data_IF_272769347295
#
_entry.id   IF_272769347295
#
_cell.length_a   1.000
_cell.length_b   1.000
_cell.length_c   1.000
_cell.angle_alpha   90.00
_cell.angle_beta   90.00
_cell.angle_gamma   90.00
#
_symmetry.space_group_name_H-M   'P 1'
#
loop_
_entity.id
_entity.type
_entity.pdbx_description
1 polymer ?
#
# COMPACT_ATOMS: atom_id res chain seq x y z
N UNK A 1 -25.87 -8.05 16.70
CA UNK A 1 -24.82 -7.07 17.48
C UNK A 1 -23.63 -8.16 17.80
N UNK A 2 -24.11 -9.04 19.24
CA UNK A 2 -23.44 -9.55 19.71
C UNK A 2 -22.38 -10.24 18.72
N UNK A 3 -22.21 -10.63 17.28
CA UNK A 3 -21.84 -11.67 16.45
C UNK A 3 -20.86 -10.39 16.14
N UNK A 4 -20.79 -8.82 15.63
CA UNK A 4 -20.30 -8.26 15.09
C UNK A 4 -19.06 -7.82 15.98
N UNK A 5 -19.47 -7.71 17.01
CA UNK A 5 -18.84 -7.38 18.31
C UNK A 5 -17.42 -8.77 18.22
N UNK A 6 -18.03 -9.98 18.54
CA UNK A 6 -17.07 -10.54 18.80
C UNK A 6 -16.26 -10.91 17.37
N UNK A 7 -16.50 -10.65 16.01
CA UNK A 7 -15.74 -10.35 14.78
C UNK A 7 -15.01 -9.55 14.69
N UNK A 8 -14.79 -8.08 15.36
CA UNK A 8 -14.25 -7.28 15.73
C UNK A 8 -13.44 -7.68 16.90
N UNK A 9 -13.85 -8.31 17.86
CA UNK A 9 -12.70 -8.72 19.24
C UNK A 9 -11.84 -9.57 19.05
N UNK A 10 -12.09 -10.59 17.59
CA UNK A 10 -11.21 -11.21 16.96
C UNK A 10 -10.59 -10.75 15.98
N UNK A 11 -10.89 -9.63 14.92
CA UNK A 11 -10.11 -8.95 14.40
C UNK A 11 -9.04 -8.40 15.32
N UNK A 12 -8.97 -7.82 16.21
CA UNK A 12 -8.33 -6.57 17.03
C UNK A 12 -7.65 -8.08 17.53
N UNK A 13 -7.80 -8.81 18.77
CA UNK A 13 -6.66 -9.46 18.97
C UNK A 13 -5.83 -10.15 17.92
N UNK A 14 -6.44 -10.63 16.74
CA UNK A 14 -5.06 -11.05 16.30
C UNK A 14 -4.30 -10.34 15.16
N UNK A 15 -4.46 -9.42 15.33
CA UNK A 15 -3.97 -8.18 14.67
C UNK A 15 -3.98 -6.23 15.08
N UNK A 16 -3.90 -6.64 16.06
CA UNK A 16 -3.57 -5.86 17.43
C UNK A 16 -2.64 -4.40 16.60
N UNK A 17 -2.17 -4.24 16.00
CA UNK A 17 -0.68 -3.64 15.34
C UNK A 17 -1.62 -2.85 14.10
N UNK A 18 -2.32 -3.59 13.20
CA UNK A 18 -3.12 -3.00 12.09
C UNK A 18 -4.35 -2.43 12.44
N UNK A 19 -4.88 -2.97 13.93
CA UNK A 19 -6.20 -2.15 14.21
C UNK A 19 -5.98 -0.70 14.91
N UNK A 20 -4.82 -0.89 15.78
CA UNK A 20 -3.95 0.56 16.29
C UNK A 20 -3.46 1.31 14.84
N UNK A 21 -3.27 1.08 13.79
CA UNK A 21 -2.96 1.69 13.11
C UNK A 21 -4.12 2.28 11.88
N UNK A 22 -5.14 1.51 11.27
CA UNK A 22 -6.57 2.02 11.10
C UNK A 22 -7.07 2.75 12.15
N UNK A 23 -7.30 2.65 13.34
CA UNK A 23 -7.43 3.51 14.49
C UNK A 23 -7.08 4.90 14.13
N UNK A 24 -5.54 4.86 13.90
CA UNK A 24 -4.84 6.58 13.61
C UNK A 24 -5.44 7.05 12.38
N UNK A 25 -4.79 6.44 11.46
CA UNK A 25 -5.44 6.71 10.32
C UNK A 25 -7.31 6.67 10.33
N UNK A 26 -8.06 6.56 10.78
CA UNK A 26 -9.51 6.63 11.06
C UNK A 26 -9.24 8.54 12.07
N UNK A 27 -8.36 8.25 12.74
CA UNK A 27 -8.99 9.45 14.01
C UNK A 27 -8.14 11.05 13.08
N UNK A 28 -6.80 10.47 12.20
CA UNK A 28 -6.43 11.86 11.53
C UNK A 28 -7.26 12.27 10.50
N UNK A 29 -8.05 11.24 9.83
CA UNK A 29 -9.12 11.71 8.60
C UNK A 29 -10.06 12.81 9.01
N UNK A 30 -10.43 12.12 10.30
CA UNK A 30 -12.01 12.48 10.99
C UNK A 30 -11.26 14.03 11.65
N UNK A 31 -9.96 14.12 12.41
CA UNK A 31 -9.21 15.87 12.39
C UNK A 31 -9.23 16.56 11.42
N UNK A 32 -9.03 15.96 10.25
CA UNK A 32 -8.39 16.66 8.88
C UNK A 32 -10.14 17.22 8.18
N UNK A 33 -11.00 16.49 8.62
CA UNK A 33 -12.60 16.58 7.53
C UNK A 33 -13.50 17.00 8.46
N UNK A 34 -13.68 16.97 10.00
CA UNK A 34 -14.41 17.16 10.77
C UNK A 34 -14.02 18.19 12.19
N UNK A 35 -12.87 18.26 12.23
CA UNK A 35 -12.29 19.63 13.35
C UNK A 35 -11.85 20.46 12.49
N UNK A 36 -10.31 20.60 11.77
CA UNK A 36 -10.30 21.59 11.01
C UNK A 36 -11.27 22.38 9.98
N UNK A 37 -10.65 23.74 9.68
CA UNK A 37 -11.40 24.06 7.95
C UNK A 37 -10.36 23.43 7.47
N UNK A 38 -10.76 24.18 5.93
CA UNK A 38 -10.69 23.51 4.78
C UNK A 38 -8.87 24.05 4.67
N UNK A 39 -8.78 25.27 5.07
CA UNK A 39 -7.09 26.04 4.89
C UNK A 39 -5.85 24.84 5.66
N UNK A 40 -6.65 24.67 7.24
CA UNK A 40 -5.76 24.17 8.07
C UNK A 40 -5.39 22.63 7.54
N UNK A 41 -6.63 22.01 7.26
CA UNK A 41 -6.47 20.39 6.18
C UNK A 41 -5.41 21.12 5.37
N UNK A 42 -5.75 21.33 4.25
CA UNK A 42 -4.73 21.45 3.22
C UNK A 42 -3.33 21.71 4.31
N UNK A 43 -3.12 22.75 4.73
CA UNK A 43 -1.70 23.02 5.50
C UNK A 43 -0.96 22.30 6.22
N UNK A 44 -2.01 21.17 6.81
CA UNK A 44 -1.46 19.88 7.61
C UNK A 44 -1.27 18.76 6.47
N UNK A 45 -2.14 18.49 5.20
CA UNK A 45 -1.72 17.54 4.54
C UNK A 45 -0.24 18.22 3.54
N UNK A 46 -0.33 19.26 3.48
CA UNK A 46 1.04 19.79 2.54
C UNK A 46 2.42 19.51 3.11
N UNK A 47 1.94 20.40 4.75
CA UNK A 47 3.17 20.01 5.74
C UNK A 47 3.50 18.49 5.67
N UNK A 48 2.88 17.63 5.05
CA UNK A 48 3.52 16.31 5.68
C UNK A 48 3.54 15.70 3.86
N UNK A 49 3.32 16.23 3.01
CA UNK A 49 3.48 15.84 1.68
C UNK A 49 5.16 15.77 1.13
N UNK A 50 4.84 14.11 0.32
CA UNK A 50 6.71 14.05 -0.18
C UNK A 50 6.63 14.39 -1.63
N UNK A 51 5.96 15.72 -1.70
CA UNK A 51 6.58 16.72 -3.14
C UNK A 51 7.80 16.98 -3.13
N UNK A 52 8.34 17.14 -4.12
CA UNK A 52 9.77 17.21 -4.66
C UNK A 52 11.08 18.62 -3.23
N UNK A 53 9.64 19.56 -3.27
CA UNK A 53 10.71 20.39 -2.17
C UNK A 53 10.81 20.35 -0.75
N UNK A 54 9.90 19.47 -0.21
CA UNK A 54 9.31 18.87 0.95
C UNK A 54 10.08 17.87 1.19
N UNK A 55 10.33 16.29 -0.06
CA UNK A 55 11.51 15.66 0.74
C UNK A 55 13.37 15.76 0.37
N UNK A 56 13.27 16.95 -0.43
CA UNK A 56 14.82 17.33 -0.42
C UNK A 56 14.99 18.14 0.73
N UNK A 57 13.97 18.86 1.48
CA UNK A 57 14.50 19.71 2.69
C UNK A 57 13.72 18.89 3.64
N UNK A 58 13.21 18.17 4.25
CA UNK A 58 12.72 17.32 4.89
C UNK A 58 12.83 15.96 5.11
N UNK A 59 13.06 15.01 4.58
CA UNK A 59 13.01 13.56 3.64
C UNK A 59 12.36 12.70 4.75
N UNK A 60 13.42 12.60 5.78
CA UNK A 60 12.44 11.99 6.95
C UNK A 60 11.45 12.20 7.41
N UNK A 61 11.19 13.23 7.91
CA UNK A 61 9.65 14.34 8.67
C UNK A 61 8.86 13.80 7.54
N UNK A 62 8.35 13.76 6.14
CA UNK A 62 7.42 13.80 5.14
C UNK A 62 7.30 12.37 4.85
N UNK A 63 8.47 11.39 5.06
CA UNK A 63 8.49 10.12 4.23
C UNK A 63 7.47 9.58 5.66
N UNK A 64 8.22 9.97 7.10
CA UNK A 64 7.10 9.44 7.80
C UNK A 64 5.95 9.98 8.59
N UNK A 65 5.43 11.21 8.01
CA UNK A 65 4.11 11.87 7.97
C UNK A 65 2.97 11.41 7.41
N UNK A 66 3.96 11.59 6.06
CA UNK A 66 2.55 10.77 4.74
C UNK A 66 1.76 9.61 5.07
N UNK A 67 2.86 8.78 6.16
CA UNK A 67 2.35 7.21 6.35
C UNK A 67 1.09 7.49 7.61
N UNK A 68 0.83 8.62 8.08
CA UNK A 68 -0.02 8.93 9.58
C UNK A 68 -1.32 9.22 8.30
N UNK A 69 -1.67 9.73 7.23
CA UNK A 69 -2.87 9.84 6.66
C UNK A 69 -3.08 8.95 5.13
N UNK A 70 -4.47 9.26 4.96
CA UNK A 70 -4.53 8.88 3.52
C UNK A 70 -5.71 9.78 2.77
N UNK A 71 -5.62 9.93 1.60
CA UNK A 71 -6.21 10.57 0.29
C UNK A 71 -7.10 9.95 0.06
N UNK A 72 -8.44 10.31 0.51
CA UNK A 72 -9.87 9.78 -0.03
C UNK A 72 -11.01 10.12 0.51
N UNK A 73 -12.16 9.49 0.65
CA UNK A 73 -13.29 9.74 1.53
C UNK A 73 -13.68 8.72 1.98
N UNK A 74 -15.21 9.12 2.71
CA UNK A 74 -15.58 7.88 3.40
C UNK A 74 -17.00 8.26 3.93
N UNK A 75 -17.55 8.98 2.54
CA UNK A 75 -19.02 9.46 3.35
C UNK A 75 -19.49 9.50 1.45
N UNK A 76 -18.76 10.02 0.39
CA UNK A 76 -19.22 10.06 -0.63
C UNK A 76 -18.89 8.50 -1.39
N UNK A 77 -19.65 7.92 -0.90
CA UNK A 77 -19.76 6.34 -1.56
C UNK A 77 -20.11 6.05 -2.99
N UNK A 78 -20.45 7.27 -4.02
CA UNK A 78 -20.09 6.96 -5.22
C UNK A 78 -19.44 7.55 -6.36
N UNK A 79 -18.39 8.08 -5.43
CA UNK A 79 -17.19 8.92 -6.07
C UNK A 79 -15.35 7.87 -6.34
N UNK A 80 -15.10 8.08 -7.01
CA UNK A 80 -13.32 7.50 -6.88
C UNK A 80 -12.85 7.87 -5.81
N UNK A 81 -12.81 8.73 -5.91
CA UNK A 81 -12.18 8.49 -4.01
C UNK A 81 -12.66 7.84 -2.70
N UNK A 82 -13.86 7.32 -3.49
CA UNK A 82 -14.31 6.26 -2.27
C UNK A 82 -13.74 4.80 -2.87
N UNK A 83 -13.80 4.71 -3.74
CA UNK A 83 -13.10 3.14 -4.37
C UNK A 83 -11.86 2.98 -4.25
N UNK A 84 -11.16 4.51 -4.36
CA UNK A 84 -9.72 4.73 -3.57
C UNK A 84 -9.74 3.98 -2.17
N UNK A 85 -10.33 4.63 -1.42
CA UNK A 85 -10.44 4.41 -0.31
C UNK A 85 -10.48 3.06 0.30
N UNK A 86 -11.70 2.35 -0.77
CA UNK A 86 -11.84 0.57 -0.44
C UNK A 86 -10.57 -0.03 -0.39
N UNK A 87 -10.01 0.39 -1.89
CA UNK A 87 -8.51 -0.17 -1.82
C UNK A 87 -7.36 0.08 -1.10
N UNK A 88 -7.11 1.34 -0.74
CA UNK A 88 -6.18 1.14 -0.09
C UNK A 88 -6.21 1.33 1.34
N UNK A 89 -7.13 1.55 2.36
CA UNK A 89 -7.50 1.95 3.88
C UNK A 89 -8.42 0.14 3.59
N UNK A 90 -9.09 -0.10 3.01
CA UNK A 90 -9.67 -1.15 2.95
C UNK A 90 -9.17 -2.72 2.77
N UNK A 91 -8.90 -3.04 1.31
CA UNK A 91 -7.82 -3.81 1.15
C UNK A 91 -6.27 -3.82 1.57
N UNK A 92 -5.77 -2.48 1.20
CA UNK A 92 -4.62 -2.84 1.88
C UNK A 92 -4.00 -3.26 3.34
N UNK A 93 -4.91 -2.43 3.87
CA UNK A 93 -4.63 -2.07 5.30
C UNK A 93 -5.62 -3.46 6.24
N UNK A 94 -6.50 -3.31 5.91
CA UNK A 94 -7.85 -3.78 6.88
C UNK A 94 -7.72 -5.14 6.57
N UNK A 95 -7.28 -5.38 5.30
CA UNK A 95 -7.43 -7.08 4.66
C UNK A 95 -6.12 -7.62 4.58
N UNK A 96 -5.15 -6.81 3.70
CA UNK A 96 -3.90 -7.59 3.16
C UNK A 96 -2.82 -7.37 4.58
N UNK A 97 -2.64 -6.00 5.17
CA UNK A 97 -1.63 -5.75 5.76
C UNK A 97 -1.73 -6.73 7.58
N UNK A 98 -3.19 -7.06 7.76
CA UNK A 98 -3.77 -7.41 9.15
C UNK A 98 -3.56 -8.98 8.92
N UNK A 99 -3.56 -9.66 7.68
CA UNK A 99 -3.34 -10.90 7.14
C UNK A 99 -2.05 -11.13 7.02
N UNK A 100 -1.06 -10.12 6.35
CA UNK A 100 0.32 -10.54 6.96
C UNK A 100 0.67 -10.12 8.16
N UNK A 101 0.52 -9.56 9.19
CA UNK A 101 0.91 -9.63 10.77
C UNK A 101 0.35 -10.66 10.86
N UNK A 102 -0.52 -11.68 11.00
CA UNK A 102 -1.06 -12.39 11.42
C UNK A 102 -0.34 -13.96 10.79
N UNK A 103 0.12 -13.56 9.92
CA UNK A 103 0.73 -15.01 8.63
C UNK A 103 2.47 -14.85 9.42
N UNK A 104 2.78 -13.39 9.42
CA UNK A 104 4.37 -13.37 9.00
C UNK A 104 4.34 -12.66 10.53
N UNK A 105 3.85 -12.11 11.49
CA UNK A 105 4.16 -11.21 12.39
C UNK A 105 4.20 -9.86 12.27
N UNK A 106 3.74 -8.65 13.29
CA UNK A 106 3.85 -7.18 12.88
C UNK A 106 4.84 -6.61 12.00
N UNK A 107 6.45 -7.12 13.17
CA UNK A 107 7.60 -6.31 12.58
C UNK A 107 7.83 -6.84 11.21
N UNK A 108 7.39 -8.10 10.57
CA UNK A 108 7.77 -8.28 9.05
C UNK A 108 6.49 -7.55 8.04
N UNK A 109 5.19 -7.73 8.86
CA UNK A 109 4.00 -6.82 7.70
C UNK A 109 4.47 -5.61 7.42
N UNK A 110 4.80 -5.06 8.50
CA UNK A 110 4.91 -3.63 8.53
C UNK A 110 6.16 -3.17 7.78
N UNK A 111 7.09 -4.03 8.05
CA UNK A 111 8.62 -3.94 7.29
C UNK A 111 8.29 -3.87 5.73
N UNK A 112 7.82 -4.66 5.23
CA UNK A 112 7.01 -4.67 3.83
C UNK A 112 6.47 -3.49 3.42
N UNK A 113 5.35 -3.15 4.49
CA UNK A 113 4.23 -1.53 4.09
C UNK A 113 5.51 -0.56 4.00
N UNK A 114 6.24 -0.47 4.64
CA UNK A 114 7.21 0.73 5.17
C UNK A 114 8.34 0.79 3.93
N UNK A 115 8.72 -0.25 3.87
CA UNK A 115 10.12 -0.54 2.30
C UNK A 115 9.53 -0.12 1.21
N UNK A 116 7.68 -0.77 0.83
CA UNK A 116 7.21 -0.21 -0.04
C UNK A 116 6.89 1.07 -0.09
N UNK A 117 6.47 1.45 0.92
CA UNK A 117 6.45 3.37 0.59
C UNK A 117 7.29 3.93 0.54
N UNK A 118 8.27 3.50 1.00
CA UNK A 118 9.71 4.89 1.14
C UNK A 118 10.09 4.31 -0.24
N UNK A 119 10.88 3.44 -0.71
CA UNK A 119 11.14 2.60 -1.92
C UNK A 119 10.84 3.13 -2.93
N UNK A 120 8.91 3.33 -3.03
CA UNK A 120 7.88 3.98 -4.09
C UNK A 120 8.33 5.18 -4.47
N UNK A 121 8.17 5.92 -3.22
CA UNK A 121 8.15 7.38 -2.91
C UNK A 121 9.47 7.89 -3.73
N UNK A 122 10.40 7.53 -3.34
CA UNK A 122 12.12 7.46 -3.53
C UNK A 122 12.42 7.20 -5.12
N UNK A 123 11.95 6.14 -5.70
CA UNK A 123 12.00 6.01 -6.96
C UNK A 123 11.07 6.51 -7.73
N UNK A 124 9.95 7.19 -7.55
CA UNK A 124 9.02 8.20 -8.15
C UNK A 124 9.97 9.69 -8.42
N UNK A 125 11.00 10.25 -7.66
CA UNK A 125 11.55 11.47 -7.59
C UNK A 125 12.62 11.80 -9.09
N UNK A 126 13.53 10.18 -9.40
CA UNK A 126 13.92 10.71 -10.41
C UNK A 126 13.41 10.47 -11.64
N UNK A 127 12.02 9.34 -11.68
CA UNK A 127 11.09 9.46 -12.79
C UNK A 127 10.98 11.41 -13.02
N UNK A 128 9.97 11.58 -11.95
CA UNK A 128 9.59 12.95 -11.81
C UNK A 128 10.63 14.05 -12.74
N UNK A 129 11.51 13.74 -12.45
CA UNK A 129 12.74 15.06 -12.50
C UNK A 129 12.83 14.53 -13.80
N UNK A 130 13.25 13.45 -14.27
CA UNK A 130 13.52 12.90 -16.01
C UNK A 130 12.16 13.32 -16.81
N UNK A 131 10.85 13.04 -16.44
CA UNK A 131 9.79 13.79 -16.86
C UNK A 131 9.26 15.11 -17.01
N UNK A 132 9.96 15.69 -16.21
CA UNK A 132 9.96 17.37 -16.49
C UNK A 132 10.86 17.94 -17.24
N UNK A 133 12.50 17.29 -17.64
CA UNK A 133 13.31 17.28 -18.03
C UNK A 133 13.02 17.62 -19.77
N UNK A 134 12.15 16.02 -19.96
CA UNK A 134 11.54 15.92 -21.27
C UNK A 134 10.56 16.40 -21.41
N UNK A 135 9.62 17.76 -20.36
CA UNK A 135 8.59 18.40 -21.04
C UNK A 135 7.27 17.46 -21.14
N UNK A 136 7.54 16.28 -20.55
CA UNK A 136 6.44 15.43 -20.10
C UNK A 136 5.28 15.72 -19.06
N UNK A 137 5.66 16.27 -18.03
CA UNK A 137 4.83 16.65 -17.24
C UNK A 137 4.84 17.98 -17.11
N UNK A 138 4.00 19.17 -16.79
CA UNK A 138 4.08 20.13 -16.23
C UNK A 138 4.97 20.65 -14.74
N UNK A 139 5.34 21.78 -15.04
CA UNK A 139 6.18 22.36 -14.09
C UNK A 139 5.68 22.23 -12.53
N UNK A 140 4.09 22.38 -12.58
CA UNK A 140 3.44 22.05 -11.41
C UNK A 140 3.68 21.16 -10.88
N UNK A 141 3.99 20.09 -11.50
CA UNK A 141 3.98 18.66 -10.81
C UNK A 141 4.74 18.61 -9.21
N UNK A 142 6.02 19.53 -9.94
CA UNK A 142 7.09 19.68 -8.92
C UNK A 142 6.46 19.72 -6.99
N UNK A 143 5.19 20.68 -7.23
CA UNK A 143 4.66 20.93 -6.13
C UNK A 143 3.27 20.42 -5.76
N UNK A 144 2.95 19.17 -6.68
CA UNK A 144 1.81 18.62 -7.09
C UNK A 144 1.45 17.99 -4.81
N UNK A 145 0.69 17.61 -4.25
CA UNK A 145 0.82 17.23 -3.39
C UNK A 145 0.65 15.25 -3.40
N UNK A 146 1.55 14.84 -2.87
CA UNK A 146 1.85 13.55 -2.89
C UNK A 146 1.82 13.71 -1.63
N UNK A 147 0.97 12.29 -0.84
CA UNK A 147 0.86 12.29 0.30
C UNK A 147 -0.39 10.59 0.82
N UNK A 148 0.11 10.24 1.85
CA UNK A 148 -0.83 8.84 2.19
C UNK A 148 -0.07 7.78 2.71
N UNK A 149 -1.04 6.48 2.91
CA UNK A 149 -0.50 5.34 2.67
C UNK A 149 -0.46 4.61 1.86
N UNK A 150 -0.81 5.28 0.42
CA UNK A 150 -1.55 4.44 -0.76
C UNK A 150 -0.23 3.64 -1.22
N UNK A 151 1.50 3.93 -1.34
CA UNK A 151 2.13 3.01 -2.02
C UNK A 151 2.21 2.16 -0.75
N UNK A 152 2.43 2.19 0.52
CA UNK A 152 2.56 0.75 1.40
C UNK A 152 1.16 -0.13 1.10
N UNK A 153 -0.17 0.47 1.23
CA UNK A 153 -1.00 -0.01 0.75
C UNK A 153 -1.35 -1.45 -0.45
N UNK A 154 -0.28 -0.51 -1.22
CA UNK A 154 -0.36 -1.12 -2.98
C UNK A 154 0.81 -2.51 -2.82
N UNK A 155 1.75 -2.08 -1.71
CA UNK A 155 2.65 -2.89 -1.64
C UNK A 155 2.23 -4.19 -0.99
N UNK A 156 1.46 -3.81 0.29
CA UNK A 156 1.12 -5.18 0.94
C UNK A 156 -0.01 -5.80 0.26
N UNK A 157 -0.78 -5.14 -0.75
CA UNK A 157 -2.02 -5.65 -1.49
C UNK A 157 -1.19 -6.58 -3.02
N UNK A 158 -0.49 -6.29 -3.43
CA UNK A 158 0.74 -6.87 -4.26
C UNK A 158 1.12 -8.41 -3.66
N UNK A 159 1.88 -7.82 -2.42
CA UNK A 159 2.28 -8.84 -1.45
C UNK A 159 1.74 -10.00 -0.93
N UNK A 160 0.09 -9.30 -1.11
CA UNK A 160 -0.64 -10.66 -1.04
C UNK A 160 -1.47 -11.55 -1.78
N UNK A 161 -1.75 -10.54 -2.62
CA UNK A 161 -2.37 -11.45 -3.78
C UNK A 161 -1.20 -12.21 -4.37
N UNK A 162 -0.18 -11.97 -4.59
CA UNK A 162 1.05 -13.46 -5.22
C UNK A 162 1.19 -14.75 -4.14
N UNK A 163 0.79 -14.26 -2.77
CA UNK A 163 0.61 -15.58 -1.76
C UNK A 163 -1.11 -16.18 -1.82
N UNK A 164 -1.53 -15.59 -2.67
CA UNK A 164 -2.93 -16.40 -2.84
C UNK A 164 -2.58 -17.88 -3.21
N UNK A 165 -3.25 -18.91 -3.52
CA UNK A 165 -3.04 -19.98 -4.16
C UNK A 165 -3.58 -20.08 -5.62
N UNK A 166 -4.79 -20.26 -5.50
CA UNK A 166 -5.80 -20.56 -7.06
C UNK A 166 -6.20 -19.12 -7.28
N UNK A 167 -6.27 -17.66 -6.82
CA UNK A 167 -6.62 -16.66 -7.33
C UNK A 167 -5.30 -15.90 -8.05
N UNK A 168 -4.38 -16.11 -7.61
CA UNK A 168 -2.96 -15.29 -8.05
C UNK A 168 -2.93 -14.33 -8.97
N UNK A 169 -2.93 -14.65 -9.94
CA UNK A 169 -2.87 -13.97 -11.40
C UNK A 169 -4.44 -12.96 -11.48
N UNK A 170 -5.48 -13.69 -10.89
CA UNK A 170 -6.05 -12.52 -11.16
C UNK A 170 -6.07 -11.38 -10.38
N UNK A 171 -5.71 -11.63 -8.93
CA UNK A 171 -5.45 -10.64 -7.58
C UNK A 171 -4.29 -10.01 -8.53
N UNK A 172 -3.21 -10.43 -9.20
CA UNK A 172 -1.94 -9.16 -9.16
C UNK A 172 -2.59 -8.71 -10.47
N UNK A 173 -3.17 -9.36 -11.79
CA UNK A 173 -3.80 -8.35 -12.59
C UNK A 173 -4.23 -6.80 -12.37
N UNK A 174 -5.82 -7.37 -10.96
CA UNK A 174 -6.25 -6.37 -10.57
C UNK A 174 -5.43 -5.36 -9.63
N UNK A 175 -4.43 -5.94 -8.95
CA UNK A 175 -3.38 -4.32 -8.27
C UNK A 175 -2.93 -3.87 -9.79
N UNK A 176 -2.49 -4.24 -10.70
CA UNK A 176 -1.45 -3.53 -11.90
C UNK A 176 -2.56 -2.90 -12.11
N UNK A 177 -4.11 -3.09 -12.85
CA UNK A 177 -5.41 -2.65 -13.14
C UNK A 177 -5.68 -1.83 -12.73
N UNK A 178 -5.91 -1.53 -11.36
CA UNK A 178 -6.17 -0.47 -10.55
C UNK A 178 -5.91 1.25 -10.75
N UNK A 179 -4.83 1.08 -10.52
CA UNK A 179 -4.13 2.43 -10.64
C UNK A 179 -4.28 2.99 -12.21
N UNK A 180 -3.67 1.75 -13.25
CA UNK A 180 -3.99 2.14 -14.71
C UNK A 180 -5.53 2.65 -15.01
N UNK A 181 -6.36 2.76 -14.51
CA UNK A 181 -7.76 2.60 -14.78
C UNK A 181 -8.29 4.25 -14.60
N UNK A 182 -7.57 4.05 -13.27
CA UNK A 182 -7.89 5.34 -11.89
C UNK A 182 -6.94 5.99 -12.51
N UNK A 183 -5.99 6.28 -12.73
CA UNK A 183 -5.03 7.42 -12.70
C UNK A 183 -5.51 8.21 -14.62
N UNK A 184 -4.38 9.28 -14.16
CA UNK A 184 -4.26 10.72 -15.14
C UNK A 184 -3.93 10.22 -16.04
N UNK A 185 -3.34 10.80 -17.30
CA UNK A 185 -3.24 10.33 -18.06
C UNK A 185 -2.09 12.21 -19.06
N UNK A 186 -0.74 12.08 -18.61
CA UNK A 186 -0.28 13.43 -19.24
C UNK A 186 0.45 12.96 -20.55
N UNK A 187 0.08 12.96 -21.65
CA UNK A 187 0.34 12.49 -22.83
C UNK A 187 0.31 11.09 -22.86
N UNK A 188 1.83 10.54 -22.80
CA UNK A 188 2.52 9.47 -23.36
C UNK A 188 2.69 8.64 -21.29
N UNK A 189 2.67 9.32 -20.67
CA UNK A 189 3.06 9.04 -19.50
C UNK A 189 1.53 8.76 -18.52
N UNK A 190 1.23 8.12 -17.29
CA UNK A 190 0.38 8.23 -17.00
C UNK A 190 0.96 9.43 -15.33
N UNK A 191 0.02 9.69 -14.50
CA UNK A 191 0.10 10.78 -13.74
C UNK A 191 1.79 9.83 -12.90
N UNK A 192 2.05 10.85 -11.88
CA UNK A 192 3.43 10.34 -11.05
C UNK A 192 2.89 9.61 -10.11
N UNK A 193 2.20 9.91 -9.36
CA UNK A 193 0.99 8.65 -8.32
C UNK A 193 0.58 7.57 -9.06
N UNK A 194 0.22 6.93 -10.08
CA UNK A 194 -0.12 5.51 -10.57
C UNK A 194 1.32 5.08 -11.02
N UNK A 195 2.53 5.83 -10.89
CA UNK A 195 3.62 5.36 -11.24
C UNK A 195 4.39 5.43 -9.81
N UNK A 196 4.08 5.31 -9.22
CA UNK A 196 4.45 5.28 -7.94
C UNK A 196 3.87 3.98 -6.92
N UNK A 197 1.97 3.78 -7.78
CA UNK A 197 1.70 2.96 -7.32
C UNK A 197 2.17 0.92 -8.05
N UNK A 198 2.53 1.79 -9.61
CA UNK A 198 3.00 0.66 -9.89
C UNK A 198 4.07 0.19 -9.62
N UNK A 199 4.77 1.00 -9.27
CA UNK A 199 6.15 1.02 -7.96
C UNK A 199 6.15 -0.18 -6.99
N UNK A 200 5.13 0.34 -6.42
CA UNK A 200 5.12 -0.02 -5.14
C UNK A 200 4.47 -1.39 -5.32
N UNK A 201 3.77 -2.02 -6.42
CA UNK A 201 3.09 -2.87 -6.58
C UNK A 201 4.55 -4.11 -7.28
N UNK A 202 5.56 -3.34 -7.62
CA UNK A 202 6.57 -4.17 -7.93
C UNK A 202 6.99 -4.77 -7.34
N UNK A 203 7.43 -3.55 -5.97
CA UNK A 203 8.49 -3.96 -5.13
C UNK A 203 7.30 -5.14 -3.94
N UNK A 204 6.27 -5.15 -3.78
CA UNK A 204 4.93 -6.15 -3.01
C UNK A 204 5.21 -7.36 -3.84
N UNK A 205 4.88 -7.43 -5.24
CA UNK A 205 5.58 -9.01 -5.76
C UNK A 205 7.00 -9.44 -5.46
N UNK A 206 7.89 -8.73 -5.39
CA UNK A 206 9.43 -9.02 -4.92
C UNK A 206 9.19 -9.27 -3.67
N UNK A 207 8.55 -8.80 -2.36
CA UNK A 207 8.75 -9.40 -1.50
C UNK A 207 7.58 -10.61 -1.48
N UNK A 208 6.77 -10.76 -1.76
CA UNK A 208 6.07 -12.16 -1.70
C UNK A 208 6.13 -12.83 -2.58
N UNK A 209 7.45 -12.85 -3.66
CA UNK A 209 8.12 -14.03 -3.89
C UNK A 209 9.36 -14.33 -3.23
N UNK A 210 9.70 -13.19 -2.68
CA UNK A 210 11.02 -13.69 -1.48
C UNK A 210 10.29 -14.43 -0.47
N UNK A 211 8.82 -14.01 -0.15
CA UNK A 211 7.96 -15.32 0.82
C UNK A 211 7.75 -16.33 0.69
N UNK A 212 7.49 -16.72 -0.50
CA UNK A 212 6.86 -18.41 -1.30
C UNK A 212 8.47 -18.69 -1.47
N UNK A 213 9.94 -18.11 -1.60
CA UNK A 213 10.77 -18.56 -2.00
C UNK A 213 11.30 -19.20 -0.26
N UNK A 214 11.38 -18.16 0.46
CA UNK A 214 11.43 -19.07 1.78
C UNK A 214 10.81 -20.13 2.66
N UNK A 215 9.47 -20.29 2.15
CA UNK A 215 8.61 -21.02 2.67
C UNK A 215 9.26 -22.46 2.13
N UNK A 216 8.96 -22.42 0.82
CA UNK A 216 10.13 -23.89 -0.59
C UNK A 216 10.88 -24.23 0.82
N UNK A 217 11.68 -23.29 0.72
CA UNK A 217 13.46 -24.50 1.66
C UNK A 217 12.84 -24.27 2.83
N UNK A 218 12.03 -23.70 3.75
CA UNK A 218 11.55 -24.37 5.04
C UNK A 218 11.17 -25.86 4.83
N UNK A 219 10.60 -26.15 3.91
CA UNK A 219 9.87 -27.23 3.91
C UNK A 219 10.56 -28.29 3.95
N UNK A 220 10.38 -29.52 4.75
CA UNK A 220 11.02 -30.86 4.75
C UNK A 220 11.40 -31.42 3.30
N UNK A 221 12.37 -31.95 3.34
CA UNK A 221 12.73 -33.09 2.12
C UNK A 221 11.68 -34.02 2.17
N UNK A 222 11.32 -34.79 0.69
CA UNK A 222 10.36 -35.59 0.89
C UNK A 222 10.62 -36.52 1.49
N UNK A 223 10.21 -37.48 2.25
CA UNK A 223 10.54 -39.00 2.97
C UNK A 223 10.70 -39.66 1.27
N UNK A 224 11.86 -40.41 1.55
CA UNK A 224 11.69 -41.68 0.10
C UNK A 224 10.83 -42.28 0.20
N UNK A 225 10.21 -42.63 -0.68
CA UNK A 225 9.15 -43.26 -0.58
C UNK A 225 9.99 -44.90 -0.83
N UNK A 226 9.42 -46.22 0.05
CA UNK A 226 10.43 -47.59 -0.06
C UNK A 226 9.98 -47.54 -1.72
N UNK A 227 11.55 -48.23 -2.05
CA UNK A 227 10.80 -48.84 -3.25
C UNK A 227 10.28 -50.17 -3.90
N UNK A 228 9.15 -49.81 -4.42
CA UNK A 228 7.86 -51.04 -4.65
C UNK A 228 9.06 -52.83 -4.53
N UNK A 229 8.88 -53.17 -3.56
CA UNK A 229 8.80 -54.63 -3.61
C UNK A 229 8.61 -55.21 -4.60
N UNK A 230 9.79 -55.69 -5.77
CA UNK A 230 10.12 -56.76 -6.52
C UNK A 230 9.30 -57.83 -6.11
N UNK A 231 7.95 -58.09 -6.49
CA UNK A 231 7.26 -59.41 -6.78
C UNK A 231 7.60 -60.33 -7.69
N UNK A 232 8.63 -61.29 -7.09
CA UNK A 232 9.14 -62.41 -7.88
C UNK A 232 8.15 -63.35 -8.11
#
# INVERSE_FOLDING_TARGET
>A
MRRAARALGTYVSRSPVTAGYAALLLSTHLWCTAVLSTAEAQRVVLGVSTHLDNLQDRPVRVLAGSMLFFDGTLTDITSEAFAGTLITLGLGVLVCLAWLERRYGAGRAYGIFVLGHLAATLLTVPLILVALAHGWYPESVRHAADFGISYGAETVLATGALLLRRARWLAAAGVVAWPVLGGDWSGVLPDFTTVGHLLAAAIGFGCGAFLLRAARRAAPAPVPQPAPALVE
#
